data_IF_002248874879
#
_entry.id   IF_002248874879
#
_cell.length_a   1.000
_cell.length_b   1.000
_cell.length_c   1.000
_cell.angle_alpha   90.00
_cell.angle_beta   90.00
_cell.angle_gamma   90.00
#
_symmetry.space_group_name_H-M   'P 1'
#
loop_
_entity.id
_entity.type
_entity.pdbx_description
1 polymer ?
#
# COMPACT_ATOMS: atom_id res chain seq x y z
N UNK A 1 -20.28 37.58 14.11
CA UNK A 1 -19.27 36.53 13.81
C UNK A 1 -19.42 35.39 13.85
N UNK A 2 -19.43 34.65 15.34
CA UNK A 2 -19.54 32.92 15.25
C UNK A 2 -20.23 32.36 13.90
N UNK A 3 -21.33 32.85 12.96
CA UNK A 3 -21.60 32.25 11.78
C UNK A 3 -20.64 31.92 10.35
N UNK A 4 -19.90 33.30 10.34
CA UNK A 4 -18.76 33.82 9.46
C UNK A 4 -17.31 32.78 9.58
N UNK A 5 -17.04 32.44 10.57
CA UNK A 5 -16.02 31.70 10.99
C UNK A 5 -16.88 30.44 10.50
N UNK A 6 -18.26 29.56 10.94
CA UNK A 6 -18.10 28.41 10.29
C UNK A 6 -18.89 28.13 8.99
N UNK A 7 -18.85 29.13 8.48
CA UNK A 7 -18.80 29.02 7.11
C UNK A 7 -17.64 29.02 6.17
N UNK A 8 -16.67 29.89 6.57
CA UNK A 8 -15.44 29.74 6.03
C UNK A 8 -14.51 28.11 6.33
N UNK A 9 -14.99 27.59 7.80
CA UNK A 9 -13.84 26.17 8.20
C UNK A 9 -14.68 25.32 6.98
N UNK A 10 -16.39 25.12 6.95
CA UNK A 10 -17.04 24.43 6.32
C UNK A 10 -16.01 24.78 4.34
N UNK A 11 -16.28 25.75 3.76
CA UNK A 11 -15.74 26.37 2.61
C UNK A 11 -14.41 25.13 2.49
N UNK A 12 -13.65 25.26 3.69
CA UNK A 12 -12.00 24.85 3.57
C UNK A 12 -11.92 24.04 3.78
N UNK A 13 -12.90 22.90 4.12
CA UNK A 13 -13.17 21.47 3.89
C UNK A 13 -13.55 20.96 2.63
N UNK A 14 -14.06 21.72 2.00
CA UNK A 14 -14.79 21.51 1.14
C UNK A 14 -13.83 21.54 -0.41
N UNK A 15 -13.01 22.83 -0.19
CA UNK A 15 -11.82 22.77 -1.14
C UNK A 15 -10.47 21.56 -0.82
N UNK A 16 -10.53 21.14 0.11
CA UNK A 16 -9.56 20.25 0.68
C UNK A 16 -10.25 18.75 0.11
N UNK A 17 -11.42 18.44 -0.39
CA UNK A 17 -11.99 17.16 -0.79
C UNK A 17 -12.36 17.52 -2.34
N UNK A 18 -11.92 18.83 -2.78
CA UNK A 18 -12.21 18.94 -4.87
C UNK A 18 -10.83 18.42 -4.87
N UNK A 19 -9.35 17.97 -4.41
CA UNK A 19 -8.90 17.38 -5.07
C UNK A 19 -8.59 16.07 -5.35
N UNK A 20 -9.29 15.31 -4.33
CA UNK A 20 -9.48 14.08 -4.79
C UNK A 20 -10.33 13.28 -5.72
N UNK A 21 -10.38 12.68 -6.89
CA UNK A 21 -10.69 11.76 -7.79
C UNK A 21 -10.42 10.13 -7.71
N UNK A 22 -11.09 9.15 -7.17
CA UNK A 22 -11.24 8.20 -6.99
C UNK A 22 -10.88 7.51 -8.33
N UNK A 23 -11.75 7.68 -8.90
CA UNK A 23 -12.01 7.39 -10.63
C UNK A 23 -10.83 7.06 -11.43
N UNK A 24 -9.71 8.70 -11.40
CA UNK A 24 -8.32 8.47 -11.54
C UNK A 24 -7.86 7.53 -11.05
N UNK A 25 -7.71 8.16 -10.05
CA UNK A 25 -6.88 7.04 -8.90
C UNK A 25 -7.05 5.57 -9.32
N UNK A 26 -8.06 4.80 -9.52
CA UNK A 26 -8.27 3.47 -9.82
C UNK A 26 -8.04 3.72 -11.15
N UNK A 27 -7.93 4.18 -12.38
CA UNK A 27 -7.38 3.88 -13.99
C UNK A 27 -5.75 4.34 -13.59
N UNK A 28 -5.11 4.94 -12.79
CA UNK A 28 -3.63 4.82 -12.14
C UNK A 28 -3.32 3.64 -11.25
N UNK A 29 -4.35 3.11 -10.92
CA UNK A 29 -3.40 2.09 -10.08
C UNK A 29 -3.95 0.61 -10.90
N UNK A 30 -4.72 0.73 -11.99
CA UNK A 30 -4.53 -0.55 -12.70
C UNK A 30 -3.32 -0.27 -14.21
N UNK A 31 -3.64 0.82 -14.12
CA UNK A 31 -2.14 0.70 -15.21
C UNK A 31 -1.00 1.03 -14.77
N UNK A 32 -0.62 1.43 -13.40
CA UNK A 32 0.37 0.96 -12.86
C UNK A 32 0.80 -0.54 -12.13
N UNK A 33 -0.44 -1.42 -11.98
CA UNK A 33 0.01 -2.99 -11.30
C UNK A 33 0.12 -3.56 -13.07
N UNK A 34 -1.03 -2.91 -14.05
CA UNK A 34 0.04 -3.96 -15.14
C UNK A 34 1.08 -3.13 -15.66
N UNK A 35 1.62 -2.22 -15.80
CA UNK A 35 3.23 -2.44 -15.73
C UNK A 35 4.38 -2.83 -14.65
N UNK A 36 3.92 -3.14 -13.20
CA UNK A 36 4.46 -3.73 -12.60
C UNK A 36 4.52 -5.29 -13.22
N UNK A 37 3.20 -5.97 -12.56
CA UNK A 37 3.12 -7.54 -13.20
C UNK A 37 3.07 -8.01 -14.84
N UNK A 38 3.11 -6.89 -15.90
CA UNK A 38 2.87 -7.91 -16.73
C UNK A 38 4.52 -6.92 -17.79
N UNK A 39 4.73 -6.23 -17.56
CA UNK A 39 5.99 -5.55 -17.95
C UNK A 39 6.75 -5.55 -17.38
N UNK A 40 7.18 -5.93 -15.90
CA UNK A 40 8.17 -5.64 -15.49
C UNK A 40 8.78 -4.35 -15.26
N UNK A 41 8.41 -3.38 -15.11
CA UNK A 41 8.63 -1.68 -15.28
C UNK A 41 8.38 -1.17 -14.12
N UNK A 42 9.36 -1.74 -13.16
CA UNK A 42 9.15 -1.06 -11.83
C UNK A 42 9.17 0.14 -11.46
N UNK A 43 9.98 1.14 -11.89
CA UNK A 43 10.25 2.84 -11.87
C UNK A 43 9.00 3.18 -12.07
N UNK A 44 8.68 2.48 -13.91
CA UNK A 44 7.23 3.33 -14.50
C UNK A 44 5.86 2.95 -13.29
N UNK A 45 5.79 1.74 -12.93
CA UNK A 45 4.65 1.22 -11.92
C UNK A 45 4.42 2.15 -10.53
N UNK A 46 5.81 2.58 -10.38
CA UNK A 46 6.06 3.23 -9.07
C UNK A 46 5.29 4.83 -9.04
N UNK A 47 5.97 5.00 -10.42
CA UNK A 47 5.53 6.90 -10.66
C UNK A 47 4.00 6.70 -11.09
N UNK A 48 3.56 5.93 -11.50
CA UNK A 48 2.58 5.84 -11.99
C UNK A 48 1.53 5.40 -11.17
N UNK A 49 1.69 4.50 -9.62
CA UNK A 49 0.95 4.41 -8.75
C UNK A 49 1.04 5.55 -8.12
N UNK A 50 2.43 6.23 -7.86
CA UNK A 50 2.17 8.13 -6.77
C UNK A 50 1.28 8.58 -7.48
N UNK A 51 0.89 9.05 -8.92
CA UNK A 51 -0.14 9.68 -9.41
C UNK A 51 -1.51 9.31 -8.55
N UNK A 52 -1.92 7.66 -8.82
CA UNK A 52 -3.30 6.98 -8.12
C UNK A 52 -3.28 7.83 -7.01
N UNK A 53 -1.97 7.46 -5.86
CA UNK A 53 -2.22 8.22 -4.42
C UNK A 53 -2.41 9.52 -4.20
N UNK A 54 -2.13 10.16 -5.06
CA UNK A 54 -2.02 11.85 -5.26
C UNK A 54 -3.78 12.08 -5.53
N UNK A 55 -4.26 11.81 -6.59
CA UNK A 55 -5.86 11.39 -6.86
C UNK A 55 -6.98 10.68 -5.46
N UNK A 56 -6.52 9.77 -5.03
CA UNK A 56 -7.05 8.89 -4.03
C UNK A 56 -6.19 8.71 -2.29
N UNK A 57 -5.50 9.58 -1.66
CA UNK A 57 -5.11 9.24 -0.44
C UNK A 57 -5.52 7.91 0.23
N UNK A 58 -6.98 7.32 0.28
CA UNK A 58 -7.31 6.35 0.59
C UNK A 58 -7.06 5.29 -0.15
N UNK A 59 -6.83 4.85 -1.32
CA UNK A 59 -6.31 4.31 -2.07
C UNK A 59 -5.60 2.98 -1.38
N UNK A 60 -6.05 1.74 -0.72
CA UNK A 60 -5.20 1.21 -0.23
C UNK A 60 -4.03 0.20 -1.55
N UNK A 61 -4.60 -0.32 -2.62
CA UNK A 61 -4.35 -1.46 -3.42
C UNK A 61 -2.99 -0.41 -4.29
N UNK A 62 -3.33 1.18 -4.53
CA UNK A 62 -2.68 1.93 -4.78
C UNK A 62 -0.96 1.56 -3.91
N UNK A 63 -1.16 1.49 -2.53
CA UNK A 63 -0.13 1.61 -1.99
C UNK A 63 0.57 0.23 -1.71
N UNK A 64 -0.23 -0.54 -1.99
CA UNK A 64 -0.02 -2.12 -2.11
C UNK A 64 1.22 -2.43 -3.99
N UNK A 65 0.39 -2.13 -4.27
CA UNK A 65 1.14 -2.57 -6.18
C UNK A 65 2.23 -1.13 -5.98
N UNK A 66 2.51 -0.16 -5.24
CA UNK A 66 3.71 0.98 -5.26
C UNK A 66 4.82 0.25 -4.19
N UNK A 67 4.53 -0.42 -3.44
CA UNK A 67 5.43 -1.35 -2.21
C UNK A 67 6.16 -2.38 -2.82
N UNK A 68 4.77 -3.52 -3.76
CA UNK A 68 5.39 -4.28 -5.01
C UNK A 68 6.54 -3.85 -6.04
N UNK A 69 6.27 -2.89 -6.64
CA UNK A 69 7.25 -2.48 -7.46
C UNK A 69 8.43 -1.78 -6.82
N UNK A 70 8.20 -1.14 -5.88
CA UNK A 70 9.69 -0.91 -4.58
C UNK A 70 10.19 -1.95 -4.24
N UNK A 71 10.05 -3.22 -4.24
CA UNK A 71 10.54 -4.50 -3.42
C UNK A 71 11.38 -5.02 -4.64
N UNK A 72 10.36 -4.60 -6.12
CA UNK A 72 11.63 -5.38 -7.04
C UNK A 72 12.29 -4.52 -7.40
N UNK A 73 12.41 -3.54 -7.06
CA UNK A 73 13.26 -2.65 -7.04
C UNK A 73 14.74 -2.35 -6.31
N UNK A 74 14.61 -3.26 -5.11
CA UNK A 74 15.30 -3.65 -3.58
C UNK A 74 15.24 -2.40 -2.61
N UNK A 75 13.92 -1.43 -3.05
CA UNK A 75 13.52 -0.39 -2.02
C UNK A 75 12.75 -1.06 -0.69
N UNK A 76 13.48 -1.74 -0.41
CA UNK A 76 12.84 -2.29 0.84
C UNK A 76 12.12 -1.98 2.18
N UNK A 77 12.53 -1.09 2.56
CA UNK A 77 11.87 -0.03 3.41
C UNK A 77 10.96 1.07 3.19
N UNK A 78 11.47 1.49 2.54
CA UNK A 78 9.65 1.97 1.37
C UNK A 78 8.84 1.80 0.75
N UNK A 79 9.02 0.09 0.70
CA UNK A 79 8.31 -0.92 0.57
C UNK A 79 7.11 -1.08 1.87
N UNK A 80 8.07 -1.50 3.03
CA UNK A 80 7.19 -1.64 3.74
C UNK A 80 6.50 -0.65 4.23
N UNK A 81 6.94 0.64 4.10
CA UNK A 81 6.27 1.90 4.49
C UNK A 81 5.05 2.08 4.09
N UNK A 82 4.66 1.71 2.62
CA UNK A 82 3.51 1.81 1.55
C UNK A 82 2.86 0.21 1.94
N UNK A 83 3.15 -0.75 2.35
CA UNK A 83 2.60 -2.05 2.78
C UNK A 83 1.96 -1.52 4.55
N UNK A 84 2.24 -1.00 5.53
CA UNK A 84 1.89 -0.44 6.10
C UNK A 84 0.84 0.61 5.89
N UNK A 85 0.92 1.14 5.32
CA UNK A 85 -0.22 2.42 4.89
C UNK A 85 -1.50 1.69 4.28
N UNK A 86 -1.14 0.80 3.35
CA UNK A 86 -2.05 -0.37 2.75
C UNK A 86 -2.82 -1.16 3.81
N UNK A 87 -2.30 -1.11 4.91
CA UNK A 87 -2.39 -2.61 6.02
C UNK A 87 -3.50 -0.95 7.20
N UNK A 88 -3.01 0.02 6.97
CA UNK A 88 -4.08 1.61 7.77
C UNK A 88 -4.95 1.58 7.19
N UNK A 89 -4.97 1.58 5.80
CA UNK A 89 -6.57 1.27 5.09
C UNK A 89 -7.51 0.59 5.20
N UNK A 90 -6.97 -0.70 5.26
CA UNK A 90 -7.01 -2.25 4.74
C UNK A 90 -6.68 -2.78 5.55
N UNK A 91 -6.79 -3.36 7.14
CA UNK A 91 -6.31 -4.03 8.34
C UNK A 91 -6.64 -5.63 8.17
N UNK A 92 -7.40 -6.11 7.15
CA UNK A 92 -7.20 -7.35 7.16
C UNK A 92 -6.15 -8.11 5.71
N UNK A 93 -5.90 -6.94 5.04
CA UNK A 93 -5.04 -6.76 3.84
C UNK A 93 -4.17 -8.00 4.25
N UNK A 94 -4.22 -9.37 3.57
CA UNK A 94 -3.27 -10.51 4.27
C UNK A 94 -2.28 -10.54 3.03
N UNK A 95 -2.65 -9.74 1.51
CA UNK A 95 -1.14 -9.77 0.53
C UNK A 95 -0.51 -8.73 0.93
N UNK A 96 -0.84 -7.66 1.75
CA UNK A 96 0.35 -6.79 2.24
C UNK A 96 0.92 -7.20 3.47
N UNK A 97 0.34 -7.61 4.14
CA UNK A 97 1.22 -8.12 5.34
C UNK A 97 2.02 -9.16 4.94
N UNK A 98 2.12 -10.27 3.51
CA UNK A 98 2.86 -11.28 3.53
C UNK A 98 3.89 -10.61 2.99
N UNK A 99 3.70 -9.58 1.72
CA UNK A 99 4.83 -9.16 0.90
C UNK A 99 5.70 -7.79 2.12
N UNK A 100 5.23 -7.08 3.10
CA UNK A 100 5.86 -6.54 4.11
C UNK A 100 6.90 -7.73 4.69
N UNK A 101 6.33 -8.51 5.36
CA UNK A 101 7.02 -10.09 5.82
C UNK A 101 8.62 -10.35 5.30
N UNK A 102 7.57 -10.70 3.55
CA UNK A 102 9.23 -10.65 2.85
C UNK A 102 9.68 -9.93 2.70
N UNK A 103 9.73 -8.38 3.00
CA UNK A 103 10.64 -7.15 3.30
C UNK A 103 11.31 -7.13 4.03
N UNK A 104 10.91 -7.21 5.10
CA UNK A 104 11.60 -7.80 6.46
C UNK A 104 12.79 -8.91 6.78
N UNK A 105 12.14 -10.09 5.96
CA UNK A 105 12.78 -10.94 5.58
C UNK A 105 14.49 -10.59 4.33
N UNK A 106 14.53 -10.42 3.56
CA UNK A 106 14.97 -9.38 2.81
C UNK A 106 16.22 -8.73 3.20
N UNK A 107 15.46 -7.87 4.61
CA UNK A 107 16.29 -6.92 5.22
C UNK A 107 17.26 -7.91 6.76
N UNK A 108 16.97 -9.24 6.33
CA UNK A 108 16.87 -9.85 7.73
C UNK A 108 17.02 -9.82 9.00
N UNK A 109 15.26 -9.26 9.01
CA UNK A 109 14.67 -9.29 9.94
C UNK A 109 13.61 -10.29 10.20
N UNK A 110 14.55 -11.02 10.64
CA UNK A 110 13.49 -12.43 10.64
C UNK A 110 12.14 -12.22 11.51
N UNK A 111 12.26 -11.63 12.95
CA UNK A 111 11.77 -11.86 13.98
C UNK A 111 10.10 -11.19 13.47
N UNK A 112 10.31 -10.00 12.35
CA UNK A 112 9.37 -9.06 11.82
C UNK A 112 8.31 -9.73 10.87
N UNK A 113 9.60 -10.63 10.29
CA UNK A 113 9.19 -11.45 8.97
C UNK A 113 8.21 -12.55 9.13
N UNK A 114 8.55 -13.17 10.54
CA UNK A 114 7.50 -14.02 11.13
C UNK A 114 6.37 -13.46 11.88
N UNK A 115 6.39 -12.24 12.34
CA UNK A 115 4.94 -11.71 12.97
C UNK A 115 4.41 -11.41 11.75
N UNK A 116 4.73 -11.00 10.53
CA UNK A 116 4.18 -10.72 9.51
C UNK A 116 3.51 -11.87 8.54
N UNK A 117 4.15 -12.49 8.44
CA UNK A 117 3.65 -14.58 7.96
C UNK A 117 2.64 -14.66 9.11
N UNK A 118 2.46 -14.31 10.18
CA UNK A 118 1.45 -15.07 10.53
C UNK A 118 0.12 -14.17 10.49
N UNK A 119 0.15 -13.10 10.76
CA UNK A 119 -0.39 -12.18 10.37
C UNK A 119 -1.29 -12.99 8.86
N UNK A 120 -0.45 -12.84 7.90
CA UNK A 120 -0.96 -13.12 6.67
C UNK A 120 -1.79 -14.30 7.15
N UNK A 121 -1.26 -15.27 7.67
CA UNK A 121 -1.93 -16.58 7.82
C UNK A 121 -3.72 -16.19 8.78
N UNK A 122 -3.72 -15.46 9.59
CA UNK A 122 -4.89 -14.99 10.25
C UNK A 122 -5.67 -14.32 9.53
N UNK A 123 -5.62 -13.48 8.28
CA UNK A 123 -6.07 -13.11 7.36
C UNK A 123 -6.52 -13.92 6.62
N UNK A 124 -5.93 -15.19 6.22
CA UNK A 124 -6.76 -16.20 5.13
C UNK A 124 -5.53 -16.19 4.39
N UNK A 125 -4.67 -15.47 4.16
CA UNK A 125 -3.74 -16.09 3.01
C UNK A 125 -3.20 -17.44 3.12
N UNK A 126 -3.48 -18.58 1.96
CA UNK A 126 -3.31 -19.91 1.57
C UNK A 126 -1.47 -19.74 1.63
N UNK A 127 -1.46 -21.14 1.49
CA UNK A 127 0.38 -22.17 0.89
C UNK A 127 1.69 -21.32 1.90
N UNK A 128 1.46 -20.54 3.12
CA UNK A 128 2.21 -20.23 4.17
C UNK A 128 2.80 -21.17 4.85
N UNK A 129 3.20 -22.29 5.02
CA UNK A 129 3.59 -23.34 5.69
C UNK A 129 4.97 -23.38 5.76
N UNK A 130 5.86 -23.46 4.35
CA UNK A 130 7.27 -23.35 4.57
C UNK A 130 7.77 -21.97 5.02
N UNK A 131 7.00 -21.19 5.03
CA UNK A 131 7.39 -19.82 5.88
C UNK A 131 6.99 -19.54 7.29
N UNK A 132 6.27 -20.25 7.58
CA UNK A 132 5.64 -20.53 9.22
C UNK A 132 6.75 -21.63 10.13
N UNK A 133 6.78 -22.56 9.15
CA UNK A 133 8.10 -23.47 9.86
C UNK A 133 9.43 -23.02 10.11
N UNK A 134 9.64 -21.96 9.50
CA UNK A 134 11.18 -21.27 9.83
C UNK A 134 10.89 -19.68 10.82
N UNK A 135 9.75 -19.86 11.43
CA UNK A 135 9.33 -19.34 12.54
C UNK A 135 9.32 -19.61 14.20
N UNK A 136 9.38 -20.97 13.81
CA UNK A 136 9.57 -21.67 15.44
C UNK A 136 11.04 -21.99 15.89
#
# INVERSE_FOLDING_TARGET
MKKLTLILSAFLLLALTACENPAKSRVYTEEGSKLLLRYSKFDEAEETLTKAIKYDKHNFEAYYYRGCAKVNAQKYREAIADFEKAIELKPDYADAYFNMGRSYFLLRNEDKACECYKLAAKYGRPNLDDYLKRCN
#
